data_IF_599711827140
#
_entry.id   IF_599711827140
#
_cell.length_a   1.000
_cell.length_b   1.000
_cell.length_c   1.000
_cell.angle_alpha   90.00
_cell.angle_beta   90.00
_cell.angle_gamma   90.00
#
_symmetry.space_group_name_H-M   'P 1'
#
loop_
_entity.id
_entity.type
_entity.pdbx_description
1 polymer ?
#
# COMPACT_ATOMS: atom_id res chain seq x y z
N UNK A 1 2.61 28.44 4.21
CA UNK A 1 3.38 26.99 4.76
C UNK A 1 2.34 26.30 5.11
N UNK A 2 2.20 24.82 5.49
CA UNK A 2 1.20 24.77 6.03
C UNK A 2 1.68 24.19 7.50
N UNK A 3 1.22 24.34 8.29
CA UNK A 3 1.00 24.08 9.71
C UNK A 3 0.45 22.51 10.19
N UNK A 4 0.45 21.81 10.56
CA UNK A 4 -0.27 20.54 11.08
C UNK A 4 -0.59 21.00 12.49
N UNK A 5 -1.92 20.42 12.59
CA UNK A 5 -2.63 20.56 13.89
C UNK A 5 -1.88 20.14 14.76
N UNK A 6 -1.78 20.75 15.90
CA UNK A 6 -0.94 20.37 17.46
C UNK A 6 -1.39 19.05 18.18
N UNK A 7 -2.68 19.06 18.13
CA UNK A 7 -3.54 18.05 18.35
C UNK A 7 -3.55 16.66 17.99
N UNK A 8 -2.93 16.57 17.15
CA UNK A 8 -3.71 15.60 15.86
C UNK A 8 -3.29 13.86 16.24
N UNK A 9 -2.59 13.93 17.21
CA UNK A 9 -2.20 12.95 18.04
C UNK A 9 -3.13 12.79 19.27
N UNK A 10 -3.74 12.75 19.36
CA UNK A 10 -4.93 13.05 20.72
C UNK A 10 -6.08 12.37 20.65
N UNK A 11 -6.55 12.13 19.19
CA UNK A 11 -7.18 11.18 18.75
C UNK A 11 -7.28 9.52 18.42
N UNK A 12 -6.11 9.40 17.76
CA UNK A 12 -5.78 8.61 16.74
C UNK A 12 -5.09 6.84 18.10
N UNK A 13 -5.81 6.25 17.87
CA UNK A 13 -4.94 5.33 18.20
C UNK A 13 -4.00 4.14 17.17
N UNK A 14 -2.65 4.38 17.84
CA UNK A 14 -1.86 3.61 16.92
C UNK A 14 -1.33 2.21 17.75
N UNK A 15 -1.50 0.63 16.67
CA UNK A 15 -1.06 0.11 17.24
C UNK A 15 0.32 -0.71 16.61
N UNK A 16 0.61 -1.53 16.97
CA UNK A 16 2.37 -2.44 16.48
C UNK A 16 1.63 -3.08 15.47
N UNK A 17 2.39 -3.11 14.14
CA UNK A 17 2.64 -3.87 13.26
C UNK A 17 2.97 -5.39 14.02
N UNK A 18 2.63 -6.26 13.96
CA UNK A 18 2.88 -7.96 14.57
C UNK A 18 3.57 -7.70 15.85
N UNK A 19 4.74 -8.08 15.39
CA UNK A 19 5.91 -7.93 16.83
C UNK A 19 6.72 -6.85 16.60
N UNK A 20 6.63 -6.00 15.66
CA UNK A 20 7.76 -5.24 15.06
C UNK A 20 8.01 -4.03 16.15
N UNK A 21 8.41 -2.98 16.20
CA UNK A 21 8.82 -1.97 17.01
C UNK A 21 7.47 -0.87 16.73
N UNK A 22 7.21 -1.20 14.92
CA UNK A 22 6.60 -0.04 14.35
C UNK A 22 5.23 0.33 14.47
N UNK A 23 5.23 1.16 15.16
CA UNK A 23 3.01 1.56 15.30
C UNK A 23 2.96 2.24 14.01
N UNK A 24 1.44 1.70 13.36
CA UNK A 24 0.61 2.33 12.12
C UNK A 24 -0.67 2.68 13.24
N UNK A 25 -1.49 3.95 12.63
CA UNK A 25 -2.33 4.57 12.75
C UNK A 25 -3.66 3.29 12.52
N UNK A 26 -4.81 3.38 13.51
CA UNK A 26 -5.82 1.97 13.30
C UNK A 26 -6.57 2.60 11.58
N UNK A 27 -6.51 3.49 11.07
CA UNK A 27 -6.74 4.22 9.89
C UNK A 27 -5.46 4.77 9.08
N UNK A 28 -5.21 3.89 8.03
CA UNK A 28 -3.97 4.43 7.07
C UNK A 28 -5.01 5.32 5.54
N UNK A 29 -4.41 6.09 5.21
CA UNK A 29 -5.04 6.84 3.92
C UNK A 29 -4.59 6.16 2.38
N UNK A 30 -5.13 5.21 1.82
CA UNK A 30 -4.65 5.10 0.43
C UNK A 30 -4.87 5.99 -0.43
N UNK A 31 -3.62 5.79 -1.41
CA UNK A 31 -3.37 6.87 -2.69
C UNK A 31 -3.81 6.37 -3.89
N UNK A 32 -4.88 5.29 -3.86
CA UNK A 32 -4.94 4.71 -5.24
C UNK A 32 -6.18 5.33 -6.10
N UNK A 33 -7.48 5.87 -5.59
CA UNK A 33 -8.22 6.78 -5.57
C UNK A 33 -8.11 8.11 -5.36
N UNK A 34 -8.67 9.33 -6.28
CA UNK A 34 -8.38 10.56 -6.49
C UNK A 34 -7.08 11.24 -5.80
N UNK A 35 -6.00 10.44 -6.80
CA UNK A 35 -4.52 11.08 -6.49
C UNK A 35 -3.71 11.29 -8.08
N UNK A 36 -4.87 10.86 -9.04
CA UNK A 36 -4.37 10.63 -10.42
C UNK A 36 -3.77 12.04 -10.84
N UNK A 37 -3.93 12.21 -12.00
CA UNK A 37 -3.72 13.76 -12.81
C UNK A 37 -4.73 14.07 -13.45
N UNK A 38 -5.57 13.32 -13.02
CA UNK A 38 -7.10 13.91 -13.70
C UNK A 38 -8.09 14.88 -12.39
N UNK A 39 -7.55 14.24 -11.39
CA UNK A 39 -8.09 14.92 -9.79
C UNK A 39 -7.41 15.95 -9.83
N UNK A 40 -7.87 17.33 -9.29
CA UNK A 40 -7.73 18.45 -8.94
C UNK A 40 -6.58 18.31 -7.76
N UNK A 41 -5.43 18.91 -8.02
CA UNK A 41 -4.29 19.34 -7.24
C UNK A 41 -4.58 19.37 -5.70
N UNK A 42 -5.76 20.54 -5.48
CA UNK A 42 -5.85 21.24 -4.24
C UNK A 42 -6.83 20.54 -3.34
N UNK A 43 -7.20 19.49 -4.08
CA UNK A 43 -8.60 18.26 -3.45
C UNK A 43 -7.63 17.42 -2.94
N UNK A 44 -6.49 16.98 -3.60
CA UNK A 44 -5.50 15.95 -2.86
C UNK A 44 -4.64 16.04 -1.93
N UNK A 45 -4.61 18.01 -1.57
CA UNK A 45 -3.59 18.28 -1.11
C UNK A 45 -4.67 18.26 0.39
N UNK A 46 -5.78 18.89 0.08
CA UNK A 46 -6.77 18.82 1.64
C UNK A 46 -6.81 18.01 1.85
N UNK A 47 -6.71 16.56 1.39
CA UNK A 47 -7.25 15.01 1.84
C UNK A 47 -6.06 14.83 2.59
N UNK A 48 -5.21 14.79 2.36
CA UNK A 48 -3.71 14.92 2.85
C UNK A 48 -3.49 15.45 4.11
N UNK A 49 -3.36 16.53 3.94
CA UNK A 49 -3.71 17.30 5.11
C UNK A 49 -4.67 17.03 6.09
N UNK A 50 -5.68 17.02 5.83
CA UNK A 50 -6.79 16.90 6.77
C UNK A 50 -6.91 15.22 7.62
N UNK A 51 -6.18 14.28 6.79
CA UNK A 51 -5.69 12.92 6.88
C UNK A 51 -4.67 13.10 8.18
N UNK A 52 -3.74 13.76 7.60
CA UNK A 52 -2.68 14.27 8.67
C UNK A 52 -3.32 14.89 10.08
N UNK A 53 -3.57 15.91 9.76
CA UNK A 53 -4.45 16.82 11.01
C UNK A 53 -5.74 16.15 11.89
N UNK A 54 -5.88 14.43 11.74
CA UNK A 54 -6.85 13.59 12.42
C UNK A 54 -5.87 12.92 12.62
N UNK A 55 -4.48 12.58 12.64
CA UNK A 55 -3.23 11.76 13.05
C UNK A 55 -3.60 10.51 12.38
N UNK A 56 -3.59 10.12 11.07
CA UNK A 56 -3.37 9.61 9.60
C UNK A 56 -1.89 9.78 9.64
N UNK A 57 -1.19 9.30 10.03
CA UNK A 57 0.54 9.13 9.75
C UNK A 57 0.91 8.21 8.53
N UNK A 58 0.27 7.11 8.08
CA UNK A 58 0.52 6.29 7.34
C UNK A 58 -0.20 6.45 5.75
N UNK A 59 0.86 7.05 4.39
CA UNK A 59 0.03 7.26 3.42
C UNK A 59 0.76 6.42 2.85
N UNK A 60 -0.40 5.02 2.25
CA UNK A 60 0.09 4.08 1.32
C UNK A 60 -0.14 4.38 -0.10
N UNK A 61 0.92 3.94 -0.79
CA UNK A 61 0.87 3.95 -2.43
C UNK A 61 1.32 2.49 -2.72
N UNK A 62 1.62 3.13 -4.22
CA UNK A 62 1.62 1.72 -5.06
C UNK A 62 2.50 2.88 -6.59
N UNK A 63 3.38 2.07 -7.52
CA UNK A 63 3.89 2.39 -8.17
C UNK A 63 3.36 2.80 -9.23
N UNK A 64 2.05 2.09 -9.55
CA UNK A 64 0.97 1.61 -10.43
C UNK A 64 -0.35 2.94 -10.03
N UNK A 65 -0.30 3.54 -9.09
CA UNK A 65 -1.65 4.01 -8.52
C UNK A 65 -1.48 5.49 -9.16
N UNK A 66 -3.27 6.11 -9.40
CA UNK A 66 -3.61 6.94 -10.25
C UNK A 66 -3.95 6.84 -11.82
N UNK A 67 -4.07 7.71 -12.30
CA UNK A 67 -4.23 7.74 -13.59
C UNK A 67 -3.43 8.99 -14.16
N UNK A 68 -3.02 8.56 -15.14
CA UNK A 68 -1.84 7.22 -15.57
C UNK A 68 -1.03 6.60 -14.64
N UNK A 69 -0.49 5.61 -14.58
CA UNK A 69 -0.06 5.07 -13.69
C UNK A 69 1.36 5.77 -13.45
N UNK A 70 1.60 6.09 -12.07
CA UNK A 70 2.93 6.58 -11.44
C UNK A 70 1.88 7.91 -10.60
N UNK A 71 1.09 8.56 -11.33
CA UNK A 71 0.62 10.00 -11.10
C UNK A 71 0.06 10.12 -9.48
N UNK A 72 -0.26 9.03 -9.02
CA UNK A 72 -0.49 9.40 -7.60
C UNK A 72 1.19 9.60 -6.80
N UNK A 73 1.98 8.79 -7.04
CA UNK A 73 3.41 8.88 -6.43
C UNK A 73 3.77 10.23 -6.78
N UNK A 74 3.79 10.67 -8.14
CA UNK A 74 4.25 11.92 -8.29
C UNK A 74 3.55 13.02 -7.96
N UNK A 75 2.26 12.89 -8.41
CA UNK A 75 1.25 14.20 -7.15
C UNK A 75 1.62 14.01 -5.51
N UNK A 76 1.66 12.92 -4.95
CA UNK A 76 1.82 13.33 -3.87
C UNK A 76 3.52 13.87 -3.63
N UNK A 77 4.37 13.57 -3.89
CA UNK A 77 5.98 14.10 -3.99
C UNK A 77 5.48 15.37 -4.42
N UNK A 78 4.68 16.06 -4.54
CA UNK A 78 5.12 17.32 -5.26
C UNK A 78 4.30 17.94 -3.64
N UNK A 79 2.94 17.26 -3.56
CA UNK A 79 2.18 18.17 -2.14
C UNK A 79 3.57 18.02 -1.15
N UNK A 80 4.05 16.98 -1.32
CA UNK A 80 4.90 16.29 0.16
C UNK A 80 6.12 17.46 0.31
N UNK A 81 6.81 17.86 -0.73
CA UNK A 81 7.83 19.01 -1.01
C UNK A 81 7.16 19.99 -0.60
N UNK A 82 6.34 20.41 -0.73
CA UNK A 82 5.49 21.89 -0.25
C UNK A 82 5.18 21.97 0.68
N UNK A 83 4.11 21.00 1.59
CA UNK A 83 3.74 21.05 3.27
C UNK A 83 3.87 19.50 4.34
N UNK A 84 4.51 18.85 3.77
CA UNK A 84 4.62 17.64 4.63
C UNK A 84 6.31 17.60 4.85
N UNK A 85 7.67 18.01 4.03
CA UNK A 85 8.69 17.92 4.12
C UNK A 85 9.70 17.81 5.65
N UNK A 86 9.12 18.93 5.81
CA UNK A 86 9.02 19.22 7.82
C UNK A 86 9.19 18.44 8.63
N UNK A 87 7.70 17.37 8.10
CA UNK A 87 7.18 15.86 9.28
C UNK A 87 7.41 14.92 8.67
N UNK A 88 8.62 14.29 7.66
CA UNK A 88 9.08 13.34 7.26
C UNK A 88 9.22 12.17 8.08
N UNK A 89 10.03 12.51 8.95
CA UNK A 89 9.84 11.77 10.30
C UNK A 89 8.94 11.32 11.02
N UNK A 90 7.64 12.10 11.17
CA UNK A 90 6.17 11.64 11.62
C UNK A 90 5.37 10.97 10.86
N UNK A 91 6.25 10.56 9.28
CA UNK A 91 5.20 9.83 8.35
C UNK A 91 5.96 8.71 7.93
N UNK A 92 4.73 7.44 8.06
CA UNK A 92 4.56 6.50 7.71
C UNK A 92 4.58 6.49 6.01
N UNK A 93 5.06 5.92 4.84
CA UNK A 93 5.42 6.39 3.21
C UNK A 93 5.22 4.69 2.94
N UNK A 94 4.35 3.99 2.19
CA UNK A 94 4.66 2.97 2.29
C UNK A 94 4.56 2.77 0.38
N UNK A 95 4.95 2.37 -0.43
CA UNK A 95 4.82 2.14 -2.24
C UNK A 95 4.78 0.55 -2.36
N UNK A 96 4.96 0.13 -3.23
CA UNK A 96 4.55 -1.25 -3.81
C UNK A 96 4.84 -1.48 -5.42
N UNK A 97 5.16 -2.82 -5.59
CA UNK A 97 5.49 -2.82 -7.34
C UNK A 97 4.79 -4.49 -7.16
N UNK A 98 4.58 -4.68 -8.55
CA UNK A 98 4.39 -5.75 -8.93
C UNK A 98 3.27 -6.10 -10.38
N UNK A 99 2.46 -4.40 -10.11
CA UNK A 99 1.65 -4.60 -11.47
C UNK A 99 2.14 -3.77 -12.64
N UNK A 100 1.40 -3.65 -13.78
CA UNK A 100 1.94 -3.19 -15.06
C UNK A 100 2.66 -1.88 -14.44
N UNK A 101 3.57 -1.48 -15.42
CA UNK A 101 4.01 -0.11 -15.29
C UNK A 101 4.43 0.50 -16.23
N UNK A 102 5.30 -0.11 -17.00
CA UNK A 102 5.61 0.04 -18.20
C UNK A 102 5.96 -1.17 -19.47
N UNK A 103 5.91 -1.11 -20.58
CA UNK A 103 5.79 -1.85 -21.60
C UNK A 103 7.69 -2.92 -21.73
N UNK A 104 7.02 -4.32 -21.75
CA UNK A 104 7.98 -5.27 -22.18
C UNK A 104 8.41 -6.25 -20.99
N UNK A 105 9.41 -6.68 -20.90
CA UNK A 105 9.54 -8.38 -19.93
C UNK A 105 9.93 -7.43 -18.33
N UNK A 106 10.14 -6.44 -18.53
CA UNK A 106 10.55 -5.78 -16.92
C UNK A 106 9.71 -4.65 -16.13
N UNK A 107 8.49 -4.54 -16.71
CA UNK A 107 7.53 -3.45 -16.36
C UNK A 107 6.32 -4.24 -15.23
N UNK A 108 6.67 -5.51 -14.94
CA UNK A 108 5.77 -6.27 -14.24
C UNK A 108 6.41 -7.03 -13.28
N UNK A 109 5.50 -7.87 -12.87
CA UNK A 109 6.16 -8.61 -11.78
C UNK A 109 6.64 -8.58 -10.70
N UNK A 110 7.57 -9.87 -9.87
CA UNK A 110 8.39 -10.21 -8.40
C UNK A 110 10.01 -10.44 -9.19
N UNK A 111 10.18 -10.28 -10.80
CA UNK A 111 12.04 -10.26 -10.64
C UNK A 111 12.46 -9.11 -9.69
N UNK A 112 14.38 -9.41 -9.84
CA UNK A 112 14.60 -8.62 -9.05
C UNK A 112 15.10 -7.41 -9.47
N UNK A 113 14.80 -7.52 -11.50
CA UNK A 113 14.67 -6.05 -12.07
C UNK A 113 13.70 -5.41 -11.73
N UNK A 114 12.62 -5.88 -11.45
CA UNK A 114 11.19 -5.37 -11.84
C UNK A 114 11.14 -4.54 -10.45
N UNK A 115 11.57 -5.27 -9.67
CA UNK A 115 11.28 -4.49 -7.95
C UNK A 115 12.28 -3.49 -7.49
N UNK A 116 13.59 -3.79 -8.15
CA UNK A 116 14.72 -2.94 -8.08
C UNK A 116 14.52 -1.50 -8.90
N UNK A 117 14.02 -1.82 -9.84
CA UNK A 117 13.76 -0.52 -10.85
C UNK A 117 12.36 0.06 -10.29
N UNK A 118 11.49 -0.66 -10.11
CA UNK A 118 10.16 0.09 -9.41
C UNK A 118 10.30 0.96 -8.28
N UNK A 119 11.04 0.53 -7.08
CA UNK A 119 11.43 0.81 -6.45
C UNK A 119 12.34 2.26 -6.20
N UNK A 120 13.48 2.29 -7.32
CA UNK A 120 14.45 3.35 -7.71
C UNK A 120 13.23 4.74 -8.32
N UNK A 121 11.94 3.65 -9.59
CA UNK A 121 11.22 4.88 -10.04
C UNK A 121 10.13 5.84 -9.15
N UNK A 122 9.93 5.01 -7.85
CA UNK A 122 8.84 5.28 -7.17
C UNK A 122 9.69 6.46 -6.36
N UNK A 123 10.77 6.48 -6.04
CA UNK A 123 11.50 7.11 -5.03
C UNK A 123 11.74 8.24 -5.87
N UNK A 124 11.95 8.32 -6.91
CA UNK A 124 12.31 9.41 -7.98
C UNK A 124 10.87 10.29 -8.40
N UNK A 125 9.53 9.84 -7.90
CA UNK A 125 8.52 10.19 -8.44
C UNK A 125 8.18 11.06 -6.91
N UNK A 126 8.53 10.55 -6.05
CA UNK A 126 7.89 10.98 -4.64
C UNK A 126 8.40 11.79 -4.22
N UNK A 127 10.44 12.09 -4.52
CA UNK A 127 11.51 13.19 -4.52
C UNK A 127 11.62 12.66 -2.56
N UNK A 128 11.84 11.27 -2.76
CA UNK A 128 12.29 10.76 -0.96
C UNK A 128 13.26 9.84 -1.54
N UNK A 129 14.35 9.67 -0.19
CA UNK A 129 15.39 9.18 0.00
C UNK A 129 14.97 7.48 0.18
N UNK A 130 13.85 7.53 0.99
CA UNK A 130 13.83 5.62 0.98
C UNK A 130 12.10 6.10 1.72
N UNK A 131 11.42 4.96 1.45
CA UNK A 131 10.23 4.82 1.91
C UNK A 131 10.12 4.06 3.40
N UNK A 132 8.90 3.71 4.11
CA UNK A 132 9.01 3.30 5.45
C UNK A 132 9.33 1.82 5.20
N UNK A 133 7.77 1.51 4.61
CA UNK A 133 7.54 0.13 3.93
C UNK A 133 7.42 -0.37 2.49
N UNK A 134 8.09 -1.18 1.68
CA UNK A 134 8.01 -1.42 0.47
C UNK A 134 7.66 -2.87 0.59
N UNK A 135 6.60 -3.02 -0.62
CA UNK A 135 5.85 -4.50 -0.33
C UNK A 135 5.60 -4.78 -1.97
N UNK A 136 6.01 -6.10 -2.03
CA UNK A 136 5.52 -6.93 -3.08
C UNK A 136 4.56 -6.85 -3.02
N UNK A 137 3.59 -6.37 -4.36
CA UNK A 137 1.99 -6.06 -4.37
C UNK A 137 1.33 -7.31 -4.60
N UNK A 138 1.54 -8.62 -5.36
CA UNK A 138 1.01 -9.32 -5.43
C UNK A 138 2.32 -10.86 -5.97
N UNK A 139 1.86 -12.07 -5.38
CA UNK A 139 2.82 -12.66 -5.71
C UNK A 139 3.18 -12.98 -7.32
N UNK A 140 4.23 -13.32 -7.80
CA UNK A 140 4.57 -13.64 -9.00
C UNK A 140 4.50 -15.16 -9.64
N UNK A 141 3.89 -16.07 -9.92
CA UNK A 141 3.63 -17.10 -10.68
C UNK A 141 4.79 -17.98 -10.95
N UNK A 142 5.65 -17.14 -11.87
CA UNK A 142 7.05 -17.11 -12.64
C UNK A 142 8.11 -17.42 -12.12
N UNK A 143 8.21 -16.02 -11.35
CA UNK A 143 9.22 -15.58 -10.26
C UNK A 143 9.59 -16.55 -9.03
N UNK A 144 10.73 -17.54 -8.81
CA UNK A 144 11.04 -18.20 -7.13
C UNK A 144 11.12 -17.01 -6.55
N UNK A 145 10.25 -17.67 -5.18
CA UNK A 145 10.26 -16.46 -4.17
C UNK A 145 11.82 -15.74 -3.69
N UNK A 146 12.30 -16.66 -3.45
CA UNK A 146 13.76 -16.18 -3.34
C UNK A 146 14.65 -15.26 -3.17
N UNK A 147 14.10 -15.10 -5.30
CA UNK A 147 14.43 -13.81 -6.09
C UNK A 147 13.66 -12.87 -5.31
N UNK A 148 12.31 -12.80 -5.43
CA UNK A 148 11.76 -11.56 -5.06
C UNK A 148 12.05 -11.35 -3.29
N UNK A 149 12.16 -11.86 -3.21
CA UNK A 149 12.64 -12.05 -0.90
C UNK A 149 13.87 -11.04 -1.35
N UNK A 150 14.85 -12.22 -2.13
CA UNK A 150 16.62 -11.38 -2.30
C UNK A 150 16.49 -9.62 -2.59
N UNK A 151 15.54 -9.47 -3.96
CA UNK A 151 15.27 -7.89 -3.96
C UNK A 151 14.78 -7.23 -2.86
N UNK A 152 13.71 -7.69 -2.57
CA UNK A 152 13.02 -6.62 -1.36
C UNK A 152 14.34 -6.54 -0.27
N UNK A 153 14.84 -7.55 0.51
CA UNK A 153 16.24 -7.37 1.37
C UNK A 153 17.48 -6.57 0.56
N UNK A 154 17.36 -6.30 -0.51
CA UNK A 154 18.67 -5.42 -1.07
C UNK A 154 18.32 -4.09 -1.14
N UNK A 155 16.63 -4.30 -1.34
CA UNK A 155 16.50 -2.13 -0.87
C UNK A 155 16.44 -2.02 0.49
N UNK A 156 16.19 -2.80 1.28
CA UNK A 156 16.52 -2.74 2.70
C UNK A 156 18.01 -2.42 3.08
N UNK A 157 18.69 -3.02 2.48
CA UNK A 157 20.50 -2.89 2.22
C UNK A 157 20.93 -1.64 1.85
N UNK A 158 20.40 -1.18 1.03
CA UNK A 158 20.78 0.16 0.14
C UNK A 158 20.15 1.32 1.16
N UNK A 159 18.97 0.81 2.27
CA UNK A 159 18.83 1.75 2.51
C UNK A 159 17.11 2.59 2.26
N UNK A 160 17.02 1.85 1.05
CA UNK A 160 15.89 2.33 0.08
C UNK A 160 14.41 1.99 0.82
N UNK A 161 14.32 0.99 1.83
CA UNK A 161 12.94 0.68 2.05
C UNK A 161 13.60 0.40 3.63
N UNK A 162 12.83 0.92 4.81
CA UNK A 162 13.37 0.49 6.35
C UNK A 162 12.60 -1.12 6.42
N UNK A 163 11.72 -1.27 6.08
CA UNK A 163 10.45 -2.20 6.39
C UNK A 163 10.30 -2.90 5.24
N UNK A 164 10.03 -4.44 5.32
CA UNK A 164 9.09 -4.59 3.87
C UNK A 164 8.07 -5.47 4.27
N UNK A 165 7.38 -5.41 3.38
CA UNK A 165 5.53 -5.93 3.45
C UNK A 165 5.34 -6.77 2.08
N UNK A 166 4.44 -7.61 1.51
CA UNK A 166 3.98 -8.33 0.78
C UNK A 166 2.39 -8.09 0.71
N UNK A 167 1.43 -8.20 -0.09
CA UNK A 167 0.49 -8.08 -0.46
C UNK A 167 -0.53 -8.84 -1.38
N UNK A 168 -1.40 -9.71 -1.04
CA UNK A 168 -2.65 -10.55 -2.12
C UNK A 168 -1.68 -12.04 -1.87
N UNK A 169 -0.88 -12.10 -1.01
CA UNK A 169 -0.12 -13.29 -0.85
C UNK A 169 -1.34 -14.42 -0.20
N UNK A 170 -1.81 -15.34 -0.45
CA UNK A 170 -2.53 -16.48 0.78
C UNK A 170 -1.78 -17.15 1.85
N UNK A 171 -2.23 -17.64 2.20
CA UNK A 171 -1.37 -18.23 3.94
C UNK A 171 -0.52 -19.31 3.16
N UNK A 172 -0.35 -20.27 2.57
CA UNK A 172 0.98 -21.14 2.21
C UNK A 172 2.30 -20.24 1.39
N UNK A 173 1.95 -19.03 0.70
CA UNK A 173 3.02 -18.47 -0.03
C UNK A 173 3.17 -17.31 0.87
N UNK A 174 2.28 -17.08 1.75
CA UNK A 174 2.78 -16.04 2.98
C UNK A 174 3.63 -16.65 4.08
N UNK A 175 3.84 -17.73 4.40
CA UNK A 175 4.50 -18.81 5.29
C UNK A 175 5.88 -18.86 4.40
N UNK A 176 5.61 -19.36 3.15
CA UNK A 176 7.45 -19.94 2.43
C UNK A 176 8.14 -18.40 2.48
N UNK A 177 7.05 -17.30 2.32
CA UNK A 177 8.06 -16.26 2.09
C UNK A 177 8.72 -15.62 3.84
N UNK A 178 7.67 -15.49 4.83
CA UNK A 178 8.13 -15.51 5.75
C UNK A 178 9.39 -16.71 6.18
N UNK A 179 9.44 -17.72 6.25
CA UNK A 179 10.62 -18.52 6.02
C UNK A 179 11.88 -17.91 5.17
N UNK A 180 11.72 -17.57 4.04
CA UNK A 180 13.07 -17.16 3.66
C UNK A 180 13.58 -15.72 4.28
N UNK A 181 12.58 -14.84 4.45
CA UNK A 181 13.05 -13.48 4.79
C UNK A 181 13.27 -14.10 6.19
N UNK A 182 12.90 -14.69 7.28
CA UNK A 182 13.51 -14.36 8.56
C UNK A 182 14.60 -15.37 8.33
N UNK A 183 15.39 -16.54 7.79
CA UNK A 183 16.83 -16.85 7.67
C UNK A 183 17.28 -15.22 6.65
N UNK A 184 16.68 -14.85 6.38
CA UNK A 184 17.96 -13.69 5.86
C UNK A 184 17.79 -12.70 7.02
N UNK A 185 17.43 -12.66 8.13
CA UNK A 185 17.25 -11.06 9.28
C UNK A 185 16.65 -10.22 8.74
N UNK A 186 15.34 -10.25 7.67
CA UNK A 186 14.82 -8.79 7.00
C UNK A 186 14.08 -8.40 8.08
N UNK A 187 13.71 -7.34 7.95
CA UNK A 187 12.64 -6.84 8.71
C UNK A 187 11.42 -6.43 8.04
N UNK A 188 10.91 -7.98 7.83
CA UNK A 188 9.34 -8.14 7.30
C UNK A 188 8.13 -8.22 8.27
N UNK A 189 7.54 -7.35 8.43
CA UNK A 189 6.73 -6.42 9.16
C UNK A 189 5.19 -6.84 9.02
N UNK A 190 4.66 -6.89 7.78
CA UNK A 190 3.19 -6.40 7.38
C UNK A 190 2.76 -7.00 6.02
N UNK A 191 1.66 -8.03 6.23
CA UNK A 191 0.57 -8.18 5.29
C UNK A 191 -0.10 -7.15 4.74
N UNK A 192 -0.62 -6.92 3.32
CA UNK A 192 -1.34 -6.01 2.99
C UNK A 192 -2.70 -6.74 1.93
N UNK A 193 -3.95 -6.96 2.50
CA UNK A 193 -4.55 -8.00 1.99
C UNK A 193 -6.25 -7.14 1.96
N UNK A 194 -7.08 -7.44 0.60
CA UNK A 194 -8.73 -7.29 1.09
C UNK A 194 -9.22 -8.16 1.73
N UNK A 195 -10.30 -6.92 2.58
CA UNK A 195 -10.92 -7.89 3.55
C UNK A 195 -12.19 -6.70 3.75
N UNK A 196 -13.13 -7.66 3.77
CA UNK A 196 -14.50 -6.97 4.09
C UNK A 196 -15.84 -8.00 3.77
N UNK A 197 -16.72 -7.52 4.09
CA UNK A 197 -18.66 -8.69 4.59
C UNK A 197 -18.29 -9.75 3.35
N UNK A 198 -17.79 -9.28 1.67
CA UNK A 198 -17.97 -9.92 0.59
C UNK A 198 -16.82 -10.72 0.21
N UNK A 199 -15.35 -10.05 1.00
CA UNK A 199 -14.30 -10.63 0.67
C UNK A 199 -13.83 -11.12 1.65
N UNK A 200 -13.77 -12.89 2.40
CA UNK A 200 -13.61 -13.08 3.89
C UNK A 200 -11.82 -14.04 3.78
N UNK A 201 -11.38 -13.61 2.41
CA UNK A 201 -10.28 -14.94 2.57
C UNK A 201 -9.14 -14.53 3.27
N UNK A 202 -9.01 -13.59 4.05
CA UNK A 202 -8.19 -13.47 4.94
C UNK A 202 -8.36 -14.95 6.18
N UNK A 203 -9.93 -14.98 6.46
CA UNK A 203 -10.15 -16.14 7.31
C UNK A 203 -10.55 -17.28 6.86
N UNK A 204 -11.05 -17.16 5.94
CA UNK A 204 -11.10 -18.33 4.93
C UNK A 204 -10.00 -19.10 4.22
N UNK A 205 -9.37 -18.42 4.15
CA UNK A 205 -7.66 -19.22 3.47
C UNK A 205 -6.58 -19.54 4.32
N UNK A 206 -6.92 -19.81 5.57
CA UNK A 206 -5.48 -19.90 6.72
C UNK A 206 -4.85 -18.90 6.50
N UNK A 207 -5.08 -17.48 6.37
CA UNK A 207 -3.97 -16.63 6.15
C UNK A 207 -4.02 -15.86 7.71
N UNK A 208 -5.19 -15.58 8.29
CA UNK A 208 -5.27 -14.88 9.71
C UNK A 208 -4.20 -16.50 11.00
N UNK A 209 -4.04 -17.08 10.70
CA UNK A 209 -3.36 -18.24 11.66
C UNK A 209 -2.30 -17.80 11.18
N UNK A 210 -1.41 -17.12 9.75
CA UNK A 210 -0.28 -17.78 9.77
C UNK A 210 -0.08 -16.35 10.24
N UNK A 211 -0.58 -15.25 9.86
CA UNK A 211 -0.13 -13.74 10.56
C UNK A 211 -0.10 -13.53 12.01
N UNK A 212 -0.68 -14.56 12.82
CA UNK A 212 -0.72 -14.36 14.02
C UNK A 212 0.17 -15.13 14.26
N UNK A 213 0.57 -16.44 13.98
CA UNK A 213 1.90 -17.38 13.80
C UNK A 213 2.87 -16.99 13.84
N UNK A 214 3.25 -16.51 12.93
CA UNK A 214 4.25 -15.44 11.95
C UNK A 214 4.68 -14.06 12.85
N UNK A 215 4.02 -13.51 13.92
CA UNK A 215 3.84 -12.40 14.15
C UNK A 215 3.86 -10.89 13.39
N UNK A 216 3.25 -11.41 12.33
CA UNK A 216 2.89 -10.54 10.95
C UNK A 216 1.91 -9.17 11.58
N UNK A 217 2.05 -8.23 11.31
CA UNK A 217 1.05 -7.06 11.01
C UNK A 217 0.09 -6.86 10.14
N UNK A 218 -1.10 -7.14 9.74
CA UNK A 218 -2.38 -7.11 9.08
C UNK A 218 -2.78 -5.54 8.83
N UNK A 219 -2.61 -4.77 7.45
CA UNK A 219 -3.38 -3.96 7.17
C UNK A 219 -4.53 -4.35 6.16
N UNK A 220 -5.76 -3.69 5.72
CA UNK A 220 -7.11 -4.50 5.26
C UNK A 220 -6.94 -3.61 3.97
N UNK A 221 -7.60 -3.47 3.29
CA UNK A 221 -7.92 -2.86 2.01
C UNK A 221 -9.25 -2.96 1.04
N UNK A 222 -10.17 -1.76 0.53
CA UNK A 222 -11.87 -1.82 0.15
C UNK A 222 -12.30 -2.61 1.34
N UNK A 223 -12.83 -2.12 2.90
CA UNK A 223 -13.36 -2.17 3.80
C UNK A 223 -14.73 -1.87 3.54
N UNK A 224 -15.16 -1.15 2.88
CA UNK A 224 -16.58 -1.03 2.05
C UNK A 224 -16.71 -1.46 0.93
N UNK A 225 -15.97 -2.52 0.54
CA UNK A 225 -16.30 -3.06 -1.13
C UNK A 225 -16.33 -1.83 -2.66
N UNK A 226 -15.41 -0.94 -2.11
CA UNK A 226 -15.76 0.10 -3.08
C UNK A 226 -16.83 0.95 -3.18
N UNK A 227 -17.62 0.95 -2.08
CA UNK A 227 -18.53 1.21 -1.70
C UNK A 227 -19.89 0.46 -1.82
N UNK A 228 -19.85 -0.55 -2.19
CA UNK A 228 -21.27 -1.60 -2.03
C UNK A 228 -21.90 -1.71 -0.71
N UNK A 229 -20.91 -1.80 0.33
CA UNK A 229 -21.37 -1.95 2.11
C UNK A 229 -21.62 -0.35 2.60
N UNK A 230 -21.71 0.45 1.64
CA UNK A 230 -22.37 1.75 2.08
C UNK A 230 -23.86 1.98 1.86
N UNK A 231 -24.34 3.21 2.81
CA UNK A 231 -26.02 3.35 2.45
C UNK A 231 -26.41 3.74 1.37
N UNK A 232 -25.68 3.91 0.42
CA UNK A 232 -26.14 3.98 -1.46
C UNK A 232 -26.52 2.92 -1.96
N UNK A 233 -26.58 1.91 -1.83
CA UNK A 233 -27.56 0.72 -2.33
C UNK A 233 -27.94 0.12 -1.58
N UNK A 234 -28.55 1.07 -0.41
CA UNK A 234 -30.04 0.10 0.45
C UNK A 234 -30.99 0.22 0.23
N UNK A 235 -31.59 1.23 -1.04
CA UNK A 235 -33.06 1.62 -2.24
C UNK A 235 -32.62 1.08 -3.19
N UNK A 236 -31.66 0.24 -3.83
CA UNK A 236 -31.07 -0.30 -5.20
C UNK A 236 -30.00 0.47 -5.70
N UNK A 237 -30.06 0.27 -6.86
CA UNK A 237 -28.57 0.77 -7.38
C UNK A 237 -29.03 2.23 -8.24
N UNK A 238 -27.97 3.54 -7.43
CA UNK A 238 -28.23 4.68 -7.91
C UNK A 238 -27.97 4.74 -9.87
N UNK A 239 -28.93 5.30 -10.52
CA UNK A 239 -28.48 5.31 -12.08
C UNK A 239 -27.63 6.31 -12.08
N UNK A 240 -27.32 7.32 -11.76
CA UNK A 240 -25.62 7.96 -11.79
C UNK A 240 -24.53 7.05 -11.58
N UNK A 241 -24.25 6.11 -10.74
CA UNK A 241 -23.22 5.22 -10.58
C UNK A 241 -23.04 3.77 -11.00
N UNK A 242 -24.56 3.30 -11.49
CA UNK A 242 -24.41 2.00 -12.40
C UNK A 242 -23.44 1.34 -12.93
N UNK A 243 -23.17 2.67 -14.22
CA UNK A 243 -21.95 2.19 -14.89
C UNK A 243 -20.55 2.25 -14.91
N UNK A 244 -20.17 2.97 -13.78
CA UNK A 244 -19.17 3.28 -13.10
C UNK A 244 -18.23 2.35 -12.07
N UNK A 245 -19.16 1.89 -11.33
CA UNK A 245 -18.93 0.74 -10.39
C UNK A 245 -18.99 -0.68 -11.10
N UNK A 246 -19.62 -0.99 -11.85
CA UNK A 246 -19.95 -2.61 -12.67
C UNK A 246 -18.54 -2.60 -13.59
N UNK A 247 -17.96 -1.47 -13.75
CA UNK A 247 -16.81 -1.59 -14.78
C UNK A 247 -15.54 -2.02 -13.90
N UNK A 248 -15.40 -1.37 -12.53
CA UNK A 248 -14.70 -1.58 -11.61
C UNK A 248 -14.67 -2.95 -10.92
N UNK A 249 -15.56 -3.92 -11.09
CA UNK A 249 -15.89 -5.37 -10.61
C UNK A 249 -15.62 -6.10 -11.65
N UNK A 250 -16.08 -5.70 -12.79
CA UNK A 250 -15.50 -6.43 -14.20
C UNK A 250 -14.01 -6.94 -14.62
N UNK A 251 -12.85 -6.80 -14.14
CA UNK A 251 -11.65 -6.97 -14.51
C UNK A 251 -11.55 -7.95 -14.28
N UNK A 252 -11.91 -9.00 -15.23
CA UNK A 252 -11.65 -10.70 -14.42
C UNK A 252 -9.96 -10.99 -14.07
N UNK A 253 -9.04 -9.84 -13.84
CA UNK A 253 -7.83 -9.73 -12.96
C UNK A 253 -7.85 -9.56 -11.83
N UNK A 254 -9.37 -9.61 -11.22
CA UNK A 254 -9.93 -9.57 -9.77
C UNK A 254 -10.43 -10.64 -9.14
N UNK A 255 -10.96 -11.91 -10.35
CA UNK A 255 -11.23 -13.33 -9.93
C UNK A 255 -10.54 -14.07 -9.19
#
# INVERSE_FOLDING_TARGET
MYIADSARYEKMEYRKSGHSGLKLPILSLGLWQNFGDYDPIHNQREILRGAFDMGITHFDLANNYGGPAGAAEKNFGRIFREDFQAYRDELIISSKAGYHMWEGPYGEWGSRKSIISSCAQSLQRMGLDYVDIFYHHRPDPDTPLEETAEALMQLVRQGKALYIGISNYNGEDTKKMTEILKRKEAPFIIHQMRYNMFSRALLEDDLSPVLEEEGLGAITFSPLAQGLLTNRYLHGIPEAVSYTHLRAHETAANL
#
